data_IF_293425980483
#
_entry.id   IF_293425980483
#
_cell.length_a   1.000
_cell.length_b   1.000
_cell.length_c   1.000
_cell.angle_alpha   90.00
_cell.angle_beta   90.00
_cell.angle_gamma   90.00
#
_symmetry.space_group_name_H-M   'P 1'
#
loop_
_entity.id
_entity.type
_entity.pdbx_description
1 polymer ?
#
# COMPACT_ATOMS: atom_id res chain seq x y z
N UNK A 1 -36.80 17.26 11.15
CA UNK A 1 -35.32 17.30 10.84
C UNK A 1 -34.42 15.81 11.19
N UNK A 2 -34.01 15.34 9.89
CA UNK A 2 -33.44 13.95 10.32
C UNK A 2 -31.85 13.74 9.79
N UNK A 3 -30.93 14.08 10.79
CA UNK A 3 -29.34 14.07 10.42
C UNK A 3 -29.48 12.77 9.43
N UNK A 4 -29.02 13.38 7.80
CA UNK A 4 -28.60 11.51 7.48
C UNK A 4 -27.07 11.50 7.89
N UNK A 5 -26.61 10.87 8.71
CA UNK A 5 -25.25 10.14 9.00
C UNK A 5 -24.37 9.99 7.71
N UNK A 6 -23.22 10.84 7.70
CA UNK A 6 -22.14 11.03 6.38
C UNK A 6 -21.96 9.11 5.95
N UNK A 7 -22.23 8.62 5.38
CA UNK A 7 -21.46 7.36 5.04
C UNK A 7 -20.34 7.76 4.32
N UNK A 8 -19.17 7.91 5.22
CA UNK A 8 -17.81 7.89 4.71
C UNK A 8 -17.24 6.31 4.37
N UNK A 9 -17.93 5.68 3.23
CA UNK A 9 -17.16 4.19 2.54
C UNK A 9 -15.90 5.11 2.26
N UNK A 10 -15.52 3.89 3.42
CA UNK A 10 -14.28 3.94 3.39
C UNK A 10 -13.13 3.90 1.92
N UNK A 11 -13.12 4.53 1.38
CA UNK A 11 -12.26 4.63 -0.07
C UNK A 11 -10.65 4.25 0.13
N UNK A 12 -10.06 3.02 1.22
CA UNK A 12 -9.36 2.24 1.46
C UNK A 12 -8.71 1.83 0.54
N UNK A 13 -8.33 2.29 -0.54
CA UNK A 13 -8.06 2.86 -2.05
C UNK A 13 -6.96 3.71 -1.96
N UNK A 14 -6.45 4.69 -0.78
CA UNK A 14 -6.06 5.77 -1.07
C UNK A 14 -4.94 5.02 -0.97
N UNK A 15 -3.30 5.14 -1.87
CA UNK A 15 -2.07 4.95 -1.94
C UNK A 15 -1.37 6.74 -0.93
N UNK A 16 -1.57 6.42 0.20
CA UNK A 16 -1.43 7.86 0.65
C UNK A 16 0.06 8.42 0.22
N UNK A 17 0.22 9.60 -0.52
CA UNK A 17 0.65 9.92 -1.08
C UNK A 17 1.73 9.74 -2.43
N UNK A 18 1.51 10.02 -3.25
CA UNK A 18 2.17 9.97 -4.60
C UNK A 18 2.96 11.33 -4.28
N UNK A 19 3.80 11.46 -3.50
CA UNK A 19 5.22 12.64 -3.39
C UNK A 19 5.48 12.62 -5.18
N UNK A 20 5.53 13.92 -5.72
CA UNK A 20 5.93 14.25 -6.91
C UNK A 20 7.69 14.11 -6.55
N UNK A 21 8.44 13.96 -5.16
CA UNK A 21 9.41 13.42 -4.86
C UNK A 21 9.84 12.24 -4.83
N UNK A 22 9.15 11.02 -5.46
CA UNK A 22 9.28 9.66 -5.42
C UNK A 22 9.64 9.65 -7.18
N UNK A 23 10.98 8.92 -7.26
CA UNK A 23 11.39 8.36 -8.52
C UNK A 23 10.72 7.78 -9.39
N UNK A 24 10.75 7.86 -10.79
CA UNK A 24 10.30 7.06 -11.71
C UNK A 24 9.91 5.52 -11.51
N UNK A 25 10.95 4.94 -10.65
CA UNK A 25 10.82 3.68 -10.34
C UNK A 25 9.47 3.24 -9.03
N UNK A 26 9.43 3.83 -8.15
CA UNK A 26 8.45 4.32 -6.97
C UNK A 26 6.79 4.79 -7.98
N UNK A 27 6.95 5.43 -8.29
CA UNK A 27 5.99 6.03 -9.65
C UNK A 27 4.81 5.14 -10.54
N UNK A 28 6.35 4.22 -10.97
CA UNK A 28 5.71 2.78 -11.89
C UNK A 28 5.14 2.44 -10.42
N UNK A 29 5.65 1.43 -9.81
CA UNK A 29 5.36 0.86 -8.89
C UNK A 29 3.98 1.17 -8.49
N UNK A 30 3.54 2.28 -7.82
CA UNK A 30 2.47 2.99 -7.61
C UNK A 30 1.37 2.75 -8.43
N UNK A 31 1.33 2.30 -10.07
CA UNK A 31 0.67 2.44 -10.84
C UNK A 31 0.34 0.94 -11.12
N UNK A 32 1.16 0.05 -10.91
CA UNK A 32 1.38 -1.40 -11.05
C UNK A 32 0.29 -2.05 -10.38
N UNK A 33 0.17 -3.56 -10.74
CA UNK A 33 -1.04 -4.13 -10.29
C UNK A 33 0.07 -4.82 -9.00
N UNK A 34 -1.04 -5.35 -7.90
CA UNK A 34 -0.41 -5.84 -6.70
C UNK A 34 0.67 -7.06 -6.81
N UNK A 35 0.12 -7.67 -7.98
CA UNK A 35 1.07 -9.03 -7.93
C UNK A 35 2.12 -8.65 -9.21
N UNK A 36 2.70 -6.87 -9.35
CA UNK A 36 3.92 -7.30 -10.05
C UNK A 36 4.95 -7.16 -9.19
N UNK A 37 6.37 -7.73 -9.42
CA UNK A 37 7.05 -7.55 -8.57
C UNK A 37 7.60 -6.13 -8.37
N UNK A 38 7.91 -5.78 -7.22
CA UNK A 38 8.90 -4.80 -6.20
C UNK A 38 9.78 -4.29 -7.50
N UNK A 39 10.08 -3.10 -7.47
CA UNK A 39 11.10 -2.55 -8.05
C UNK A 39 12.51 -2.82 -7.23
N UNK A 40 13.20 -2.83 -7.92
CA UNK A 40 14.78 -3.72 -7.39
C UNK A 40 15.14 -3.18 -5.94
N UNK A 41 14.80 -1.70 -5.70
CA UNK A 41 15.77 -0.38 -4.44
C UNK A 41 14.48 -0.16 -3.72
N UNK A 42 13.09 -1.03 -3.08
CA UNK A 42 12.70 -1.13 -2.25
C UNK A 42 13.22 -2.52 -1.24
N UNK A 43 13.56 -1.61 0.13
CA UNK A 43 13.75 -2.61 1.45
C UNK A 43 12.31 -2.59 2.14
N UNK A 44 12.08 -3.24 2.63
CA UNK A 44 11.23 -3.65 3.66
C UNK A 44 11.67 -3.34 4.78
N UNK A 45 11.10 -2.62 5.72
CA UNK A 45 11.25 -1.93 6.68
C UNK A 45 9.92 -2.50 7.86
N UNK A 46 9.13 -2.42 7.71
CA UNK A 46 7.74 -3.45 8.41
C UNK A 46 7.15 -4.12 7.91
N UNK A 47 6.54 -5.66 8.54
CA UNK A 47 5.78 -6.01 7.58
C UNK A 47 4.51 -6.42 8.94
N UNK A 48 3.45 -6.16 9.10
CA UNK A 48 2.30 -6.36 10.19
C UNK A 48 0.94 -7.07 9.33
N UNK A 49 0.75 -8.16 10.64
CA UNK A 49 -0.43 -8.68 9.77
C UNK A 49 -1.64 -7.74 10.21
N UNK A 50 -2.42 -7.66 9.97
CA UNK A 50 -3.59 -6.94 10.17
C UNK A 50 -4.82 -7.61 9.43
N UNK A 51 -5.79 -7.69 10.61
CA UNK A 51 -6.90 -8.79 10.69
C UNK A 51 -8.16 -7.92 10.57
N UNK A 52 -8.93 -8.25 9.07
CA UNK A 52 -10.02 -7.88 8.93
C UNK A 52 -10.82 -8.81 9.49
N UNK A 53 -12.40 -8.54 9.60
CA UNK A 53 -13.55 -9.52 9.74
C UNK A 53 -13.84 -10.38 8.88
N UNK A 54 -13.45 -10.31 7.27
CA UNK A 54 -13.56 -11.31 6.39
C UNK A 54 -12.27 -11.71 5.76
N UNK A 55 -11.67 -11.85 6.51
CA UNK A 55 -9.72 -12.30 5.77
C UNK A 55 -8.98 -11.29 6.23
N UNK A 56 -7.43 -12.03 6.97
CA UNK A 56 -6.63 -10.95 7.50
C UNK A 56 -5.95 -10.73 6.35
N UNK A 57 -4.50 -10.20 5.95
CA UNK A 57 -3.50 -9.91 5.19
C UNK A 57 -2.18 -9.51 5.24
N UNK A 58 -1.28 -9.21 4.87
CA UNK A 58 0.01 -8.56 5.65
C UNK A 58 -0.61 -6.81 4.88
N UNK A 59 -0.02 -6.19 5.83
CA UNK A 59 0.15 -4.85 5.61
C UNK A 59 2.34 -4.53 5.14
N UNK A 60 2.44 -4.33 4.16
CA UNK A 60 4.32 -4.33 4.24
C UNK A 60 4.57 -2.79 3.74
N UNK A 61 5.25 -2.05 4.75
CA UNK A 61 5.81 -0.85 4.20
C UNK A 61 7.38 -1.29 3.84
N UNK A 62 7.83 -0.64 3.02
CA UNK A 62 8.44 -0.43 2.30
C UNK A 62 9.31 1.13 2.25
N UNK A 63 10.79 1.32 2.18
CA UNK A 63 11.43 2.32 1.88
C UNK A 63 12.31 2.41 0.50
N UNK A 64 12.47 3.29 -0.16
CA UNK A 64 12.79 3.14 -1.81
C UNK A 64 14.62 3.94 -1.27
N UNK A 65 15.67 2.83 -1.74
CA UNK A 65 17.02 3.27 -1.44
C UNK A 65 17.27 4.33 -2.50
N UNK A 66 16.59 4.72 -3.41
CA UNK A 66 16.98 5.76 -4.35
C UNK A 66 16.41 7.29 -4.13
N UNK A 67 14.90 7.21 -3.70
CA UNK A 67 14.49 8.47 -3.33
C UNK A 67 14.28 8.53 -1.72
N UNK A 68 14.55 7.88 -0.85
CA UNK A 68 13.53 7.87 0.35
C UNK A 68 12.41 7.55 0.87
N UNK A 69 12.08 7.44 -0.53
CA UNK A 69 10.58 7.36 -0.51
C UNK A 69 9.79 6.31 0.44
N UNK A 70 8.26 6.05 1.24
CA UNK A 70 8.12 5.19 1.78
C UNK A 70 6.63 4.61 1.13
N UNK A 71 6.96 3.30 0.52
CA UNK A 71 5.53 2.84 -0.44
C UNK A 71 5.14 1.92 1.10
N UNK A 72 3.37 1.73 1.27
CA UNK A 72 2.95 0.53 1.63
C UNK A 72 2.24 -0.33 0.90
N UNK A 73 2.60 -1.78 0.56
CA UNK A 73 1.45 -2.47 0.04
C UNK A 73 0.69 -3.70 1.23
N UNK A 74 -0.45 -3.49 0.96
CA UNK A 74 -1.57 -4.32 1.60
C UNK A 74 -1.36 -5.65 0.36
N UNK A 75 -1.42 -6.99 1.19
CA UNK A 75 -2.00 -7.76 0.35
C UNK A 75 -3.19 -8.73 0.05
N UNK A 76 -4.14 -7.77 0.95
CA UNK A 76 -5.45 -7.94 1.23
C UNK A 76 -6.20 -9.31 1.59
N UNK A 77 -5.09 -10.18 1.50
CA UNK A 77 -5.20 -11.93 2.01
C UNK A 77 -3.62 -12.60 2.06
N UNK A 78 -4.07 -13.48 3.20
CA UNK A 78 -2.73 -14.11 3.58
C UNK A 78 -2.36 -14.96 2.31
N UNK A 79 -1.01 -15.03 1.91
CA UNK A 79 -0.50 -15.92 0.64
C UNK A 79 -0.51 -14.69 -0.27
N UNK A 80 -0.38 -13.65 -0.52
CA UNK A 80 -0.90 -13.18 -1.68
C UNK A 80 0.13 -11.55 -1.39
N UNK A 81 0.86 -11.12 -2.61
CA UNK A 81 1.78 -9.96 -2.19
C UNK A 81 2.89 -10.41 -3.08
N UNK A 82 4.28 -9.78 -2.58
CA UNK A 82 6.01 -10.10 -3.21
C UNK A 82 6.47 -10.76 -2.07
N UNK A 83 6.90 -11.51 -2.11
CA UNK A 83 7.26 -12.78 -1.35
C UNK A 83 9.09 -12.97 -1.81
#
# INVERSE_FOLDING_TARGET
MAQRAHTTRSALRRWMSADDAACRACHGQMRSPSEALPHARLMVVASTPVVEAFGGGIETRYICLDCGHTLMHSTGRFGQGWH
#
